data_IF_572554802617
#
_entry.id   IF_572554802617
#
_cell.length_a   1.000
_cell.length_b   1.000
_cell.length_c   1.000
_cell.angle_alpha   90.00
_cell.angle_beta   90.00
_cell.angle_gamma   90.00
#
_symmetry.space_group_name_H-M   'P 1'
#
loop_
_entity.id
_entity.type
_entity.pdbx_description
1 polymer ?
#
# COMPACT_ATOMS: atom_id res chain seq x y z
N UNK A 1 -11.05 2.33 -19.98
CA UNK A 1 -9.83 2.70 -20.35
C UNK A 1 -8.37 1.94 -21.02
N UNK A 2 -7.71 2.55 -21.26
CA UNK A 2 -6.14 2.18 -21.37
C UNK A 2 -4.67 2.90 -21.51
N UNK A 3 -3.93 2.14 -20.73
CA UNK A 3 -2.83 2.90 -21.01
C UNK A 3 -1.88 2.97 -22.21
N UNK A 4 -1.66 3.36 -23.18
CA UNK A 4 -0.88 3.47 -24.47
C UNK A 4 0.98 3.76 -23.98
N UNK A 5 1.56 2.44 -23.82
CA UNK A 5 2.84 3.17 -23.51
C UNK A 5 4.16 2.74 -24.78
N UNK A 6 4.58 3.97 -25.12
CA UNK A 6 5.46 3.74 -25.93
C UNK A 6 6.82 3.70 -25.43
N UNK A 7 7.58 2.58 -26.29
CA UNK A 7 9.00 2.32 -25.50
C UNK A 7 10.10 3.76 -25.28
N UNK A 8 10.23 4.24 -23.96
CA UNK A 8 10.91 5.33 -23.88
C UNK A 8 12.30 5.44 -24.12
N UNK A 9 12.97 6.51 -24.12
CA UNK A 9 14.55 6.73 -23.75
C UNK A 9 14.03 6.37 -22.30
N UNK A 10 15.92 6.92 -21.64
CA UNK A 10 16.17 7.22 -20.36
C UNK A 10 15.05 8.38 -19.63
N UNK A 11 14.76 7.90 -18.87
CA UNK A 11 13.94 8.96 -17.74
C UNK A 11 14.70 10.00 -17.30
N UNK A 12 14.61 11.34 -16.86
CA UNK A 12 15.38 12.19 -16.06
C UNK A 12 14.38 12.93 -15.88
N UNK A 13 14.75 13.93 -14.64
CA UNK A 13 13.89 15.18 -13.99
C UNK A 13 13.72 15.02 -12.46
N UNK A 14 12.34 15.72 -12.18
CA UNK A 14 12.29 15.53 -10.49
C UNK A 14 10.74 14.84 -10.53
N UNK A 15 10.64 14.12 -9.82
CA UNK A 15 9.42 13.58 -9.20
C UNK A 15 8.73 13.68 -7.88
N UNK A 16 7.74 14.04 -7.43
CA UNK A 16 7.51 14.37 -6.23
C UNK A 16 6.57 13.16 -5.33
N UNK A 17 7.15 12.38 -4.53
CA UNK A 17 6.24 11.02 -3.80
C UNK A 17 4.90 11.79 -3.14
N UNK A 18 3.14 11.35 -3.20
CA UNK A 18 2.41 11.46 -2.93
C UNK A 18 2.48 10.57 -1.33
N UNK A 19 1.60 11.31 -0.18
CA UNK A 19 0.89 10.57 0.58
C UNK A 19 1.39 9.16 0.50
N UNK A 20 1.34 8.45 2.04
CA UNK A 20 1.48 6.73 1.70
C UNK A 20 -0.21 6.57 2.31
N UNK A 21 -0.35 5.51 0.59
CA UNK A 21 -1.78 5.05 0.89
C UNK A 21 -1.88 4.37 1.85
N UNK A 22 -1.13 3.57 2.45
CA UNK A 22 -1.17 2.53 3.24
C UNK A 22 -1.23 3.17 4.83
N UNK A 23 -0.62 4.23 4.77
CA UNK A 23 -0.89 4.73 6.35
C UNK A 23 -2.25 5.49 5.77
N UNK A 24 -2.78 6.41 5.64
CA UNK A 24 -3.64 7.21 5.25
C UNK A 24 -4.98 6.43 5.36
N UNK A 25 -5.03 5.66 4.68
CA UNK A 25 -6.37 4.73 4.87
C UNK A 25 -6.47 4.61 6.58
N UNK A 26 -5.42 3.87 7.11
CA UNK A 26 -5.61 3.73 8.42
C UNK A 26 -6.09 4.78 9.56
N UNK A 27 -5.18 6.21 9.32
CA UNK A 27 -5.52 7.39 9.97
C UNK A 27 -6.56 7.67 9.85
N UNK A 28 -6.93 7.94 8.17
CA UNK A 28 -8.56 8.36 8.00
C UNK A 28 -9.45 7.12 9.20
N UNK A 29 -9.37 5.86 8.79
CA UNK A 29 -10.03 5.09 9.86
C UNK A 29 -10.10 5.57 11.47
N UNK A 30 -8.65 5.60 11.92
CA UNK A 30 -8.55 5.75 13.15
C UNK A 30 -9.33 7.06 13.66
N UNK A 31 -9.01 8.42 12.30
CA UNK A 31 -10.05 9.47 13.11
C UNK A 31 -11.70 9.51 13.66
N UNK A 32 -11.77 7.80 13.14
CA UNK A 32 -13.46 8.03 14.37
C UNK A 32 -13.47 7.79 15.76
N UNK A 33 -12.01 7.29 16.38
CA UNK A 33 -11.88 7.71 17.59
C UNK A 33 -11.80 9.15 17.86
N UNK A 34 -11.77 10.21 17.26
CA UNK A 34 -11.92 11.73 17.39
C UNK A 34 -12.99 12.05 18.14
N UNK A 35 -12.75 12.94 19.11
CA UNK A 35 -13.37 14.15 19.99
C UNK A 35 -14.23 14.96 18.87
N UNK A 36 -13.16 15.22 17.92
CA UNK A 36 -13.85 16.38 16.82
C UNK A 36 -12.96 16.45 15.79
N UNK A 37 -13.09 17.43 14.77
CA UNK A 37 -12.61 17.17 13.39
C UNK A 37 -11.61 17.04 13.51
N UNK A 38 -10.88 16.29 12.49
CA UNK A 38 -9.19 15.88 12.10
C UNK A 38 -9.04 16.68 10.66
N UNK A 39 -7.98 17.52 10.57
CA UNK A 39 -7.78 17.81 8.97
C UNK A 39 -6.20 17.34 8.72
N UNK A 40 -6.44 16.02 7.85
CA UNK A 40 -5.19 15.51 7.44
C UNK A 40 -4.78 16.22 5.95
N UNK A 41 -3.62 16.07 5.83
CA UNK A 41 -2.87 16.38 4.78
C UNK A 41 -2.11 15.16 4.39
N UNK A 42 -1.38 15.52 2.82
CA UNK A 42 -0.33 14.38 2.59
C UNK A 42 -1.53 13.13 2.05
N UNK A 43 -3.18 13.30 1.58
CA UNK A 43 -3.82 12.19 1.63
C UNK A 43 -3.94 12.00 -0.09
N UNK A 44 -3.07 10.39 -0.28
CA UNK A 44 -3.37 10.78 -1.74
C UNK A 44 -4.70 10.50 -2.70
N UNK A 45 -4.82 11.57 -4.01
CA UNK A 45 -5.97 11.32 -4.66
C UNK A 45 -5.53 10.30 -5.41
N UNK A 46 -6.38 8.74 -4.88
CA UNK A 46 -6.90 7.89 -5.29
C UNK A 46 -7.88 6.62 -5.18
N UNK A 47 -8.58 6.02 -5.79
CA UNK A 47 -9.73 5.30 -5.51
C UNK A 47 -10.04 4.96 -4.53
N UNK A 48 -8.92 4.13 -3.74
CA UNK A 48 -9.07 3.73 -2.30
C UNK A 48 -9.26 4.73 -1.09
N UNK A 49 -8.42 5.90 -1.25
CA UNK A 49 -9.32 7.31 -0.24
C UNK A 49 -10.44 7.67 -0.18
N UNK A 50 -10.80 7.30 -1.89
CA UNK A 50 -12.17 7.85 -2.14
C UNK A 50 -13.34 7.04 -1.42
N UNK A 51 -12.86 5.77 -1.45
CA UNK A 51 -13.63 4.38 -0.84
C UNK A 51 -13.90 4.43 0.48
N UNK A 52 -12.82 4.80 1.15
CA UNK A 52 -12.80 5.10 2.82
C UNK A 52 -13.43 6.27 3.21
N UNK A 53 -13.00 7.23 2.51
CA UNK A 53 -13.94 8.52 2.63
C UNK A 53 -15.60 8.05 2.33
N UNK A 54 -15.99 7.46 1.77
CA UNK A 54 -17.29 6.60 0.96
C UNK A 54 -17.72 5.95 2.47
N UNK A 55 -16.96 4.97 2.72
CA UNK A 55 -17.52 4.12 4.14
C UNK A 55 -17.39 5.21 5.46
N UNK A 56 -16.71 6.34 5.57
CA UNK A 56 -16.79 7.02 6.74
C UNK A 56 -17.84 7.54 6.90
N UNK A 57 -18.53 8.21 5.58
CA UNK A 57 -19.58 8.74 5.31
C UNK A 57 -20.92 8.20 5.40
N UNK A 58 -20.82 6.93 5.41
CA UNK A 58 -21.91 5.93 5.09
C UNK A 58 -22.23 5.51 6.95
N UNK A 59 -21.20 5.56 7.79
CA UNK A 59 -21.40 5.26 8.99
C UNK A 59 -21.78 6.95 10.07
N UNK A 60 -22.15 7.96 9.31
CA UNK A 60 -22.38 9.28 9.67
C UNK A 60 -21.45 10.36 10.08
N UNK A 61 -20.03 10.04 9.49
CA UNK A 61 -18.86 10.86 10.00
C UNK A 61 -18.78 11.82 8.52
N UNK A 62 -18.55 13.18 8.88
CA UNK A 62 -17.85 14.18 7.90
C UNK A 62 -16.75 13.46 7.15
N UNK A 63 -16.60 13.47 5.95
CA UNK A 63 -15.02 13.01 5.41
C UNK A 63 -15.13 14.35 3.94
N UNK A 64 -14.58 15.21 4.16
CA UNK A 64 -14.52 16.04 3.49
C UNK A 64 -13.08 16.93 2.53
N UNK A 65 -13.46 16.64 1.19
CA UNK A 65 -12.04 17.11 0.38
C UNK A 65 -11.99 18.23 0.03
N UNK A 66 -10.89 19.35 0.88
CA UNK A 66 -10.75 20.39 0.58
C UNK A 66 -9.51 20.90 -0.78
N UNK A 67 -10.50 22.19 -1.43
CA UNK A 67 -9.01 22.60 -2.25
C UNK A 67 -8.02 22.70 -2.52
N UNK A 68 -7.03 22.60 -0.80
CA UNK A 68 -5.82 22.50 -0.81
C UNK A 68 -5.25 21.05 -0.96
N UNK A 69 -5.74 20.22 -1.12
CA UNK A 69 -5.71 18.30 -0.90
C UNK A 69 -5.78 18.36 0.35
N UNK A 70 -6.01 18.66 1.43
CA UNK A 70 -6.61 18.06 2.56
C UNK A 70 -7.99 17.66 2.45
N UNK A 71 -7.95 16.56 3.54
CA UNK A 71 -9.35 15.91 4.11
C UNK A 71 -9.90 16.25 5.53
N UNK A 72 -11.03 16.98 5.52
CA UNK A 72 -11.42 17.12 7.23
C UNK A 72 -12.48 15.87 7.73
N UNK A 73 -11.82 15.42 8.53
CA UNK A 73 -12.73 14.09 8.85
C UNK A 73 -13.29 14.29 10.69
N UNK A 74 -14.73 14.54 10.39
CA UNK A 74 -15.29 14.61 11.86
C UNK A 74 -16.65 13.55 11.90
N UNK A 75 -15.74 12.98 13.04
CA UNK A 75 -16.86 11.61 13.23
C UNK A 75 -17.65 11.88 14.70
N UNK A 76 -18.01 12.91 15.06
CA UNK A 76 -19.24 13.20 15.47
C UNK A 76 -20.69 12.86 15.06
N UNK A 77 -20.79 13.03 14.13
CA UNK A 77 -21.78 12.72 13.11
C UNK A 77 -22.31 10.87 13.02
N UNK A 78 -21.53 10.17 13.61
CA UNK A 78 -21.37 9.02 13.61
C UNK A 78 -22.86 8.32 14.28
N UNK A 79 -23.35 7.82 13.42
CA UNK A 79 -24.80 6.73 13.87
C UNK A 79 -25.12 5.57 13.50
N UNK A 80 -24.27 4.89 12.12
CA UNK A 80 -24.14 3.59 12.32
C UNK A 80 -23.28 2.86 12.58
N UNK A 81 -23.08 1.33 12.89
CA UNK A 81 -22.24 0.65 12.94
C UNK A 81 -21.84 -0.46 12.17
N UNK A 82 -22.87 -0.58 10.94
CA UNK A 82 -22.01 -1.49 10.15
C UNK A 82 -21.94 -0.38 9.18
N UNK A 83 -20.62 -0.70 8.34
CA UNK A 83 -20.80 0.00 6.84
C UNK A 83 -21.37 -0.63 5.70
N UNK A 84 -21.22 0.32 4.82
CA UNK A 84 -22.01 -0.07 3.60
C UNK A 84 -20.70 -1.59 3.05
N UNK A 85 -21.85 -2.52 2.63
CA UNK A 85 -21.02 -4.08 2.00
C UNK A 85 -20.42 -3.78 0.66
N UNK A 86 -21.50 -3.28 -0.25
CA UNK A 86 -20.78 -2.47 -1.30
C UNK A 86 -19.14 -2.14 -1.25
N UNK A 87 -19.02 -1.15 -0.09
CA UNK A 87 -17.58 -0.72 -0.19
C UNK A 87 -16.58 -1.43 0.54
N UNK A 88 -16.97 -1.98 1.32
CA UNK A 88 -16.29 -3.25 2.41
C UNK A 88 -15.68 -4.20 0.81
N UNK A 89 -16.66 -4.56 0.14
CA UNK A 89 -16.49 -5.38 -0.90
C UNK A 89 -15.16 -5.07 -1.72
N UNK A 90 -15.34 -3.84 -1.70
CA UNK A 90 -14.13 -3.27 -2.83
C UNK A 90 -12.84 -2.99 -2.17
N UNK A 91 -12.73 -2.54 -1.13
CA UNK A 91 -11.78 -2.25 -0.48
C UNK A 91 -11.02 -3.19 0.90
N UNK A 92 -10.10 -3.87 1.15
CA UNK A 92 -9.83 -4.65 2.07
C UNK A 92 -9.51 -3.57 3.31
N UNK A 93 -8.85 -2.39 3.16
CA UNK A 93 -8.52 -1.50 4.42
C UNK A 93 -10.04 -1.79 4.96
N UNK A 94 -11.17 -1.60 4.65
CA UNK A 94 -12.34 -1.49 5.46
C UNK A 94 -12.52 -1.97 6.37
N UNK A 95 -11.85 -2.93 6.99
CA UNK A 95 -11.77 -3.96 8.50
C UNK A 95 -11.41 -2.97 9.17
N UNK A 96 -10.77 -1.88 9.19
CA UNK A 96 -9.54 -0.94 9.95
C UNK A 96 -11.10 -0.24 10.62
N UNK A 97 -12.00 0.20 10.46
CA UNK A 97 -12.98 1.00 11.01
C UNK A 97 -13.57 -0.34 12.06
N UNK A 98 -13.58 -1.42 12.19
CA UNK A 98 -13.42 -2.21 13.55
C UNK A 98 -13.18 -2.13 15.00
N UNK A 99 -12.04 -1.78 14.62
CA UNK A 99 -10.88 -0.44 15.95
C UNK A 99 -11.57 0.06 16.62
N UNK A 100 -11.86 1.18 15.70
CA UNK A 100 -12.39 2.47 16.17
C UNK A 100 -13.74 2.49 16.59
N UNK A 101 -14.83 1.73 16.00
CA UNK A 101 -16.35 1.46 16.30
C UNK A 101 -16.14 0.69 17.47
N UNK A 102 -16.01 -0.30 17.60
CA UNK A 102 -15.36 -1.13 18.82
C UNK A 102 -15.39 -0.62 19.96
N UNK A 103 -13.78 0.24 20.09
CA UNK A 103 -13.98 1.17 21.07
C UNK A 103 -14.64 2.44 21.25
N UNK A 104 -15.17 2.95 20.61
CA UNK A 104 -15.96 3.77 20.96
C UNK A 104 -17.50 3.41 21.40
N UNK A 105 -17.76 2.67 20.57
CA UNK A 105 -19.49 2.22 20.92
C UNK A 105 -19.62 1.30 20.89
N UNK A 106 -18.94 0.34 21.31
CA UNK A 106 -18.48 -1.22 21.55
C UNK A 106 -19.43 -2.23 21.44
N UNK A 107 -19.70 -1.90 20.06
CA UNK A 107 -20.30 -2.62 19.10
C UNK A 107 -20.09 -2.05 17.20
N UNK A 108 -19.39 -3.61 16.18
CA UNK A 108 -19.34 -2.86 15.17
C UNK A 108 -19.86 -4.44 14.70
N UNK A 109 -20.73 -4.48 12.84
CA UNK A 109 -20.67 -5.71 12.26
C UNK A 109 -20.57 -5.29 10.94
N UNK A 110 -19.47 -6.14 10.16
CA UNK A 110 -19.11 -5.79 8.73
C UNK A 110 -19.26 -7.14 7.98
N UNK A 111 -19.11 -7.05 6.95
CA UNK A 111 -19.04 -8.06 6.10
C UNK A 111 -17.50 -8.58 6.13
N UNK A 112 -17.08 -9.78 5.53
CA UNK A 112 -15.59 -9.94 5.34
C UNK A 112 -15.20 -9.28 4.29
N UNK A 113 -14.00 -8.51 4.39
CA UNK A 113 -13.27 -7.62 3.08
C UNK A 113 -13.10 -8.64 2.53
N UNK A 114 -13.45 -8.14 0.98
CA UNK A 114 -12.87 -8.48 -0.29
C UNK A 114 -11.64 -9.06 -0.10
N UNK A 115 -11.03 -9.66 -1.45
CA UNK A 115 -9.66 -9.56 -1.74
C UNK A 115 -8.79 -8.80 -2.26
N UNK A 116 -7.86 -8.30 -2.68
CA UNK A 116 -7.00 -8.46 -3.72
C UNK A 116 -6.67 -10.32 -4.41
N UNK A 117 -6.10 -10.38 -5.44
CA UNK A 117 -5.76 -10.94 -6.28
C UNK A 117 -4.50 -11.85 -5.72
N UNK A 118 -4.43 -11.58 -4.85
CA UNK A 118 -2.61 -11.89 -4.43
C UNK A 118 -2.91 -13.34 -3.28
N UNK A 119 -4.04 -13.78 -3.08
CA UNK A 119 -4.03 -15.00 -2.33
C UNK A 119 -5.05 -14.30 -0.83
N UNK A 120 -5.25 -15.64 0.07
CA UNK A 120 -6.27 -15.32 1.14
C UNK A 120 -5.57 -14.37 1.93
N UNK A 121 -6.45 -13.84 2.37
CA UNK A 121 -5.93 -12.78 4.11
C UNK A 121 -6.99 -12.44 5.16
N UNK A 122 -6.54 -13.93 5.92
CA UNK A 122 -7.82 -13.85 6.70
C UNK A 122 -7.62 -12.63 7.54
N UNK A 123 -8.58 -12.43 8.29
CA UNK A 123 -8.72 -11.63 9.44
C UNK A 123 -8.77 -12.11 11.08
N UNK A 124 -8.69 -13.56 11.17
CA UNK A 124 -8.45 -14.16 12.57
C UNK A 124 -7.57 -13.33 13.50
N UNK A 125 -6.56 -12.80 12.56
CA UNK A 125 -5.54 -12.03 13.95
C UNK A 125 -6.11 -10.69 14.49
N UNK A 126 -6.75 -9.97 13.38
CA UNK A 126 -7.93 -9.25 14.10
C UNK A 126 -9.03 -9.32 15.18
N UNK A 127 -9.82 -10.70 14.57
CA UNK A 127 -10.40 -11.30 15.48
C UNK A 127 -10.08 -11.40 17.15
N UNK A 128 -8.65 -12.15 17.06
CA UNK A 128 -7.90 -12.91 18.11
C UNK A 128 -7.56 -11.27 18.94
N UNK A 129 -7.29 -10.47 18.48
CA UNK A 129 -7.06 -9.27 19.44
C UNK A 129 -7.98 -8.48 20.19
N UNK A 130 -8.95 -8.31 19.47
CA UNK A 130 -10.47 -7.93 19.92
C UNK A 130 -11.17 -8.84 21.07
N UNK A 131 -10.90 -10.25 20.51
CA UNK A 131 -11.59 -11.06 21.68
C UNK A 131 -10.50 -10.98 23.18
N UNK A 132 -9.22 -10.87 22.59
CA UNK A 132 -8.39 -10.53 23.87
C UNK A 132 -8.56 -9.62 24.69
N UNK A 133 -9.30 -8.45 24.16
CA UNK A 133 -9.56 -7.37 24.87
C UNK A 133 -10.90 -7.51 25.34
N UNK A 134 -11.39 -8.93 25.59
CA UNK A 134 -13.08 -8.60 25.88
C UNK A 134 -13.94 -8.72 25.25
N UNK A 135 -13.84 -8.20 23.34
CA UNK A 135 -15.17 -8.24 22.97
C UNK A 135 -15.35 -9.89 22.69
N UNK A 136 -16.92 -9.95 22.48
CA UNK A 136 -17.39 -11.14 22.03
C UNK A 136 -17.49 -11.10 20.31
N UNK A 137 -17.00 -12.00 19.98
CA UNK A 137 -16.85 -12.35 18.54
C UNK A 137 -17.87 -13.23 17.60
N UNK A 138 -18.84 -12.81 16.83
CA UNK A 138 -19.59 -13.83 16.08
C UNK A 138 -19.34 -13.44 14.49
N UNK A 139 -19.57 -14.61 13.91
CA UNK A 139 -19.25 -15.06 12.47
C UNK A 139 -20.27 -15.89 12.05
N UNK A 140 -21.12 -15.20 11.49
CA UNK A 140 -22.33 -15.90 10.71
C UNK A 140 -22.65 -15.18 9.01
N UNK A 141 -22.86 -16.30 7.93
CA UNK A 141 -22.90 -15.79 6.71
C UNK A 141 -22.47 -15.10 6.15
N UNK A 142 -20.63 -14.93 6.34
CA UNK A 142 -20.22 -14.02 5.41
C UNK A 142 -19.59 -12.44 6.42
N UNK A 143 -20.56 -12.47 7.65
CA UNK A 143 -20.28 -11.18 8.53
C UNK A 143 -19.79 -11.52 9.75
N UNK A 144 -19.09 -10.83 10.13
CA UNK A 144 -18.18 -11.01 11.47
C UNK A 144 -18.73 -9.29 12.41
N UNK A 145 -19.30 -9.82 13.48
CA UNK A 145 -19.36 -8.74 14.28
C UNK A 145 -18.91 -8.97 15.44
N UNK A 146 -18.15 -7.96 16.43
CA UNK A 146 -17.41 -7.83 17.70
C UNK A 146 -18.33 -6.92 18.54
N UNK A 147 -18.65 -7.37 19.71
CA UNK A 147 -19.55 -6.35 21.17
C UNK A 147 -18.36 -6.61 22.44
N UNK A 148 -18.64 -5.39 22.89
CA UNK A 148 -18.03 -5.57 24.12
C UNK A 148 -18.68 -4.42 25.07
N UNK A 149 -19.22 -4.53 26.17
CA UNK A 149 -19.54 -3.59 27.40
C UNK A 149 -18.33 -2.55 27.66
N UNK A 150 -17.35 -2.71 27.75
CA UNK A 150 -15.81 -1.86 28.11
C UNK A 150 -14.72 -2.89 27.25
N UNK A 151 -13.65 -2.37 26.61
CA UNK A 151 -12.74 -3.19 26.47
C UNK A 151 -11.82 -3.36 27.68
N UNK A 152 -10.88 -3.82 27.67
CA UNK A 152 -9.77 -4.16 29.06
C UNK A 152 -8.52 -5.13 28.01
N UNK A 153 -7.60 -4.26 28.86
CA UNK A 153 -6.45 -3.95 28.38
C UNK A 153 -5.93 -5.37 28.77
N UNK A 154 -4.58 -5.92 27.64
CA UNK A 154 -4.76 -7.67 27.72
C UNK A 154 -3.19 -7.66 26.84
N UNK A 155 -2.10 -8.65 27.08
CA UNK A 155 -1.40 -9.35 26.02
C UNK A 155 -1.55 -9.98 24.96
N UNK A 156 -1.27 -9.36 24.12
CA UNK A 156 -1.92 -10.03 22.58
C UNK A 156 -0.63 -10.85 21.98
N UNK A 157 -0.47 -11.89 21.91
CA UNK A 157 0.68 -12.27 20.75
C UNK A 157 0.00 -12.49 19.32
N UNK A 158 0.97 -11.86 18.57
CA UNK A 158 0.35 -12.17 17.18
C UNK A 158 0.90 -13.59 16.62
N UNK A 159 0.48 -14.34 15.86
CA UNK A 159 0.85 -15.49 15.50
C UNK A 159 1.96 -15.60 14.10
N UNK A 160 1.78 -13.88 13.98
CA UNK A 160 2.67 -13.38 12.35
C UNK A 160 3.05 -12.27 12.72
N UNK A 161 3.48 -11.23 11.96
CA UNK A 161 3.53 -10.11 12.32
C UNK A 161 2.83 -9.17 11.21
N UNK A 162 1.16 -8.99 11.35
CA UNK A 162 0.20 -8.55 10.59
C UNK A 162 0.07 -6.78 10.80
N UNK A 163 0.05 -6.44 9.64
CA UNK A 163 0.57 -4.55 9.57
C UNK A 163 -1.14 -4.66 10.03
N UNK A 164 -2.11 -5.05 9.91
CA UNK A 164 -3.57 -4.69 9.18
C UNK A 164 -4.24 -5.03 10.75
N UNK A 165 -3.64 -5.89 11.47
CA UNK A 165 -4.11 -6.65 13.05
C UNK A 165 -3.32 -5.62 14.04
N UNK A 166 -2.42 -5.63 13.63
CA UNK A 166 -1.24 -4.96 14.75
C UNK A 166 -1.96 -3.20 14.52
N UNK A 167 -2.33 -2.54 13.92
CA UNK A 167 -2.84 -1.35 13.49
C UNK A 167 -3.85 -1.14 13.91
N UNK A 168 -5.30 -2.30 13.49
CA UNK A 168 -6.51 -2.42 14.37
C UNK A 168 -6.53 -2.96 15.60
N UNK A 169 -5.69 -3.53 16.07
CA UNK A 169 -5.73 -3.66 17.59
C UNK A 169 -5.74 -2.49 18.33
N UNK A 170 -4.35 -1.62 17.67
CA UNK A 170 -3.53 -0.71 18.64
C UNK A 170 -4.67 0.60 18.54
N UNK A 171 -5.67 0.56 17.58
CA UNK A 171 -6.59 1.58 17.37
C UNK A 171 -7.66 1.45 18.62
N UNK A 172 -8.38 -0.22 18.78
CA UNK A 172 -8.96 -0.49 19.55
C UNK A 172 -8.68 -0.32 21.47
N UNK A 173 -7.17 -0.41 21.29
CA UNK A 173 -6.86 -0.56 22.79
C UNK A 173 -6.48 1.15 23.39
N UNK A 174 -6.76 1.93 22.55
CA UNK A 174 -6.66 3.24 22.93
C UNK A 174 -7.69 3.73 23.89
N UNK A 175 -9.15 3.25 23.61
CA UNK A 175 -10.15 3.17 24.87
C UNK A 175 -9.98 1.92 25.74
N UNK A 176 -9.27 0.90 25.61
CA UNK A 176 -9.83 -0.15 26.46
C UNK A 176 -8.86 0.69 28.25
N UNK A 177 -9.83 0.10 29.00
CA UNK A 177 -9.00 -0.04 30.86
C UNK A 177 -7.87 -0.74 30.95
N UNK A 178 -7.13 0.29 31.34
CA UNK A 178 -5.71 -0.44 31.89
C UNK A 178 -4.40 -0.33 30.58
N UNK A 179 -3.48 -1.64 30.64
CA UNK A 179 -2.59 -1.61 29.89
C UNK A 179 -2.89 -2.98 28.67
N UNK A 180 -2.77 -1.98 27.46
CA UNK A 180 -2.73 -3.24 26.45
C UNK A 180 -1.49 -4.29 25.77
N UNK A 181 -0.73 -4.65 25.66
CA UNK A 181 1.08 -5.02 25.00
C UNK A 181 0.70 -6.24 24.04
N UNK A 182 1.05 -5.87 22.84
CA UNK A 182 0.98 -6.37 21.16
C UNK A 182 2.83 -7.40 21.48
N UNK A 183 2.69 -8.30 21.32
CA UNK A 183 4.13 -9.08 21.05
C UNK A 183 3.67 -9.54 19.46
N UNK A 184 5.15 -9.53 18.75
CA UNK A 184 4.87 -10.05 17.57
C UNK A 184 4.43 -9.20 16.62
N UNK A 185 4.17 -7.65 16.91
CA UNK A 185 3.84 -6.49 16.37
C UNK A 185 4.30 -6.20 14.89
N UNK A 186 4.06 -5.97 13.97
CA UNK A 186 4.58 -5.70 12.73
C UNK A 186 5.26 -4.13 12.77
N UNK A 187 6.39 -3.96 12.11
CA UNK A 187 7.05 -2.80 12.36
C UNK A 187 6.69 -1.69 11.40
N UNK A 188 6.14 -1.91 9.69
CA UNK A 188 6.17 -1.05 9.58
C UNK A 188 5.74 0.87 9.39
N UNK A 189 6.51 1.52 8.28
CA UNK A 189 6.92 2.87 9.02
C UNK A 189 5.19 3.51 9.03
N UNK A 190 4.15 2.96 7.90
CA UNK A 190 2.64 3.10 8.34
C UNK A 190 2.13 3.12 10.12
N UNK A 191 2.61 1.98 10.89
CA UNK A 191 2.73 1.50 12.13
C UNK A 191 3.02 2.67 13.02
N UNK A 192 4.04 3.44 12.77
CA UNK A 192 4.59 4.41 13.35
C UNK A 192 3.92 5.27 13.02
N UNK A 193 3.53 6.18 11.92
CA UNK A 193 2.66 6.99 11.51
C UNK A 193 0.87 6.80 11.97
N UNK A 194 1.07 5.98 11.93
CA UNK A 194 -0.79 5.80 13.05
C UNK A 194 -0.46 6.09 14.40
N UNK A 195 0.69 5.03 15.17
CA UNK A 195 0.96 5.86 16.56
C UNK A 195 1.10 7.10 16.63
N UNK A 196 1.92 8.02 15.88
CA UNK A 196 2.12 9.18 16.09
C UNK A 196 0.87 10.11 16.06
N UNK A 197 0.32 10.03 14.92
CA UNK A 197 -1.61 10.48 14.88
C UNK A 197 -2.38 9.90 16.36
N UNK A 198 -2.34 8.96 16.29
CA UNK A 198 -3.13 8.55 17.98
C UNK A 198 -2.52 9.12 18.72
N UNK A 199 -1.38 9.65 18.60
CA UNK A 199 -0.49 10.10 20.33
C UNK A 199 -0.65 11.47 19.77
N UNK A 200 -1.28 12.42 18.77
CA UNK A 200 -1.39 13.30 18.41
C UNK A 200 -2.74 13.78 19.18
N UNK A 201 -3.89 12.71 18.87
CA UNK A 201 -5.31 12.85 19.59
C UNK A 201 -5.12 12.58 21.35
N UNK A 202 -4.26 12.33 21.69
CA UNK A 202 -4.05 12.25 23.15
C UNK A 202 -4.06 10.49 23.78
N UNK A 203 -3.45 9.59 22.83
CA UNK A 203 -3.55 8.25 23.45
C UNK A 203 -1.99 8.05 23.63
N UNK A 204 -1.85 7.07 24.45
CA UNK A 204 -0.55 6.80 25.22
C UNK A 204 0.13 5.60 24.65
N UNK A 205 0.58 5.66 23.63
CA UNK A 205 1.21 4.72 22.87
C UNK A 205 2.75 4.61 22.82
N UNK A 206 3.01 3.51 22.65
CA UNK A 206 5.07 3.55 22.25
C UNK A 206 5.21 2.23 21.79
N UNK A 207 6.41 2.11 21.27
CA UNK A 207 7.00 0.80 20.71
C UNK A 207 6.74 0.35 19.36
N UNK A 208 5.71 1.43 18.53
CA UNK A 208 6.14 1.23 16.76
C UNK A 208 7.27 0.89 16.20
N UNK A 209 7.05 0.17 15.24
CA UNK A 209 8.54 0.19 14.83
C UNK A 209 9.26 -0.81 15.10
N UNK A 210 8.65 -1.53 16.62
CA UNK A 210 9.48 -2.68 17.30
C UNK A 210 8.35 -3.96 17.46
N UNK A 211 9.31 -4.73 18.02
CA UNK A 211 8.20 -6.35 18.00
C UNK A 211 7.11 -5.64 18.85
N UNK A 212 7.00 -5.17 20.10
CA UNK A 212 6.41 -4.98 20.92
C UNK A 212 5.60 -3.32 20.97
N UNK A 213 4.50 -3.08 20.45
CA UNK A 213 3.58 -2.17 21.21
C UNK A 213 2.95 -2.25 22.37
N UNK A 214 3.11 -1.33 23.49
CA UNK A 214 2.62 -1.32 24.64
C UNK A 214 1.35 0.29 23.99
N UNK A 215 0.07 -0.12 24.70
CA UNK A 215 -0.66 1.14 24.79
C UNK A 215 -1.45 1.17 25.95
N UNK A 216 -1.18 2.11 26.79
CA UNK A 216 -2.60 2.87 28.06
C UNK A 216 -3.48 3.16 27.74
N UNK A 217 -4.80 2.99 27.85
CA UNK A 217 -6.04 3.20 27.73
C UNK A 217 -6.15 4.48 27.78
N UNK A 218 -6.79 5.50 27.43
CA UNK A 218 -7.51 7.13 27.69
C UNK A 218 -8.96 6.78 27.84
N UNK A 219 -9.45 7.81 28.70
CA UNK A 219 -10.92 7.84 28.82
C UNK A 219 -11.19 8.69 27.14
N UNK A 220 -10.71 9.42 26.80
CA UNK A 220 -10.93 10.15 25.18
C UNK A 220 -9.71 10.96 24.57
N UNK A 221 -10.40 10.80 23.37
CA UNK A 221 -9.19 11.66 22.43
C UNK A 221 -10.04 13.05 21.97
N UNK A 222 -8.95 13.61 22.07
CA UNK A 222 -9.23 15.20 20.91
C UNK A 222 -9.30 15.17 19.43
N UNK A 223 -8.97 16.01 19.07
CA UNK A 223 -8.78 16.37 17.60
C UNK A 223 -7.48 16.67 17.44
N UNK A 224 -6.89 16.93 15.87
CA UNK A 224 -5.51 17.20 15.64
C UNK A 224 -5.54 17.57 14.03
N UNK A 225 -5.00 18.07 13.63
CA UNK A 225 -4.27 18.07 11.99
C UNK A 225 -2.91 17.67 12.17
N UNK A 226 -2.92 16.64 10.86
CA UNK A 226 -2.06 15.52 10.65
C UNK A 226 -1.24 15.51 9.28
N UNK A 227 -0.19 15.42 9.05
CA UNK A 227 0.25 15.27 7.59
C UNK A 227 1.15 13.81 7.66
N UNK A 228 0.37 13.01 6.95
CA UNK A 228 0.30 11.43 6.56
C UNK A 228 2.22 11.29 5.91
N UNK A 229 2.77 10.26 6.66
CA UNK A 229 3.91 10.14 5.98
C UNK A 229 4.14 9.84 4.17
N UNK A 230 5.06 10.25 3.66
CA UNK A 230 5.03 9.94 2.29
C UNK A 230 5.16 8.64 1.78
N UNK A 231 4.77 7.56 0.51
CA UNK A 231 4.65 6.27 0.05
C UNK A 231 5.54 6.04 -0.30
N UNK A 232 6.47 5.15 0.48
CA UNK A 232 7.82 4.17 0.32
C UNK A 232 7.45 3.62 -1.38
N UNK A 233 6.11 2.70 -1.25
CA UNK A 233 5.88 1.97 -2.50
C UNK A 233 6.04 2.74 -3.44
N UNK A 234 5.44 3.59 -3.81
CA UNK A 234 5.61 4.73 -4.87
C UNK A 234 7.31 4.93 -5.44
N UNK A 235 7.69 5.57 -4.26
CA UNK A 235 9.22 5.89 -4.47
C UNK A 235 9.85 4.42 -4.80
N UNK A 236 9.69 3.64 -4.10
CA UNK A 236 10.42 2.35 -4.79
C UNK A 236 10.32 1.93 -6.31
N UNK A 237 8.77 2.34 -6.55
CA UNK A 237 8.34 2.28 -8.03
C UNK A 237 9.05 3.06 -8.80
N UNK A 238 9.01 4.41 -8.50
CA UNK A 238 10.09 5.18 -9.36
C UNK A 238 11.55 5.06 -9.47
N UNK A 239 12.24 4.23 -8.59
CA UNK A 239 13.33 4.05 -8.37
C UNK A 239 13.61 2.81 -9.29
N UNK A 240 12.69 1.79 -9.11
CA UNK A 240 12.93 0.35 -10.06
C UNK A 240 12.21 1.22 -11.79
N UNK A 241 11.99 2.39 -12.13
CA UNK A 241 11.71 2.34 -13.04
C UNK A 241 12.71 2.99 -13.71
N UNK A 242 13.84 3.84 -12.91
CA UNK A 242 14.96 4.84 -13.17
C UNK A 242 15.62 3.47 -13.71
N UNK A 243 15.85 2.56 -12.66
CA UNK A 243 16.19 1.16 -13.34
C UNK A 243 16.16 0.26 -14.36
N UNK A 244 14.77 0.78 -14.39
CA UNK A 244 14.34 -0.33 -16.08
C UNK A 244 14.71 0.51 -17.42
N UNK A 245 14.37 1.85 -17.02
CA UNK A 245 14.84 2.59 -18.39
C UNK A 245 15.96 3.49 -18.28
N UNK A 246 16.83 3.64 -17.36
CA UNK A 246 17.98 4.05 -17.51
C UNK A 246 17.91 5.72 -17.07
N UNK A 247 19.34 6.64 -17.22
CA UNK A 247 18.65 7.69 -17.08
C UNK A 247 19.15 8.40 -15.55
N UNK A 248 18.85 9.35 -15.43
CA UNK A 248 19.09 10.31 -13.91
C UNK A 248 17.53 11.00 -14.03
N UNK A 249 17.13 10.45 -12.41
CA UNK A 249 16.15 11.32 -11.79
C UNK A 249 16.67 11.31 -10.30
N UNK A 250 15.52 12.82 -9.59
CA UNK A 250 15.25 13.15 -8.61
C UNK A 250 13.83 12.84 -7.85
N UNK A 251 13.47 11.51 -7.13
CA UNK A 251 12.84 11.52 -6.13
C UNK A 251 12.51 12.40 -4.99
N UNK A 252 12.01 13.25 -4.80
CA UNK A 252 11.51 13.82 -3.69
C UNK A 252 10.20 13.13 -3.05
N UNK A 253 10.58 14.38 -1.88
CA UNK A 253 9.56 13.89 -0.57
C UNK A 253 9.19 12.32 -0.42
N UNK A 254 10.70 11.87 0.01
CA UNK A 254 10.45 10.34 0.48
C UNK A 254 11.62 10.06 1.67
N UNK A 255 11.32 9.41 2.10
CA UNK A 255 12.52 8.97 3.37
C UNK A 255 13.14 7.81 2.88
N UNK A 256 14.66 8.12 2.96
CA UNK A 256 15.19 6.48 2.15
C UNK A 256 15.36 5.78 3.46
N UNK A 257 15.40 5.64 4.71
CA UNK A 257 15.77 5.26 5.50
C UNK A 257 14.05 3.75 5.38
N UNK A 258 13.25 4.60 5.02
CA UNK A 258 12.10 3.34 5.09
C UNK A 258 11.98 2.43 3.67
N UNK A 259 13.43 2.60 2.90
CA UNK A 259 13.57 1.82 1.83
C UNK A 259 14.59 1.00 1.31
N UNK A 260 15.66 0.87 2.97
CA UNK A 260 16.81 0.82 2.50
C UNK A 260 16.94 -1.00 2.21
N UNK A 261 16.01 -1.84 2.20
CA UNK A 261 16.31 -3.10 1.61
C UNK A 261 15.89 -2.59 0.29
N UNK A 262 15.45 -2.03 -0.46
CA UNK A 262 14.90 -2.29 -1.86
C UNK A 262 16.40 -1.30 -2.17
N UNK A 263 16.80 -0.21 -2.04
CA UNK A 263 18.27 0.79 -2.17
C UNK A 263 19.24 -0.15 -2.22
N UNK A 264 19.27 -0.90 -1.44
CA UNK A 264 20.90 -2.11 -1.35
C UNK A 264 20.36 -2.73 -2.44
N UNK A 265 19.50 -3.79 -2.65
CA UNK A 265 19.23 -4.17 -3.99
C UNK A 265 19.33 -4.21 -5.18
N UNK A 266 18.79 -2.56 -5.49
CA UNK A 266 18.61 -1.73 -6.58
C UNK A 266 20.08 -0.93 -6.86
N UNK A 267 21.11 -1.24 -5.55
CA UNK A 267 22.57 -1.19 -5.86
C UNK A 267 23.35 -2.27 -6.17
N UNK A 268 23.04 -3.07 -5.76
CA UNK A 268 23.75 -4.45 -6.14
C UNK A 268 23.21 -4.69 -7.47
N UNK A 269 22.11 -4.27 -8.15
CA UNK A 269 22.60 -4.73 -9.95
C UNK A 269 22.63 -3.38 -10.84
N UNK A 270 23.80 -2.66 -9.62
CA UNK A 270 24.42 -1.66 -10.59
C UNK A 270 24.22 -0.49 -10.60
N UNK A 271 23.01 -0.25 -10.12
CA UNK A 271 21.86 1.36 -10.14
C UNK A 271 22.69 2.10 -8.57
N UNK A 272 22.80 3.38 -9.37
CA UNK A 272 23.83 4.41 -8.59
C UNK A 272 22.26 4.94 -7.76
N UNK A 273 22.74 5.41 -6.74
CA UNK A 273 21.58 5.67 -5.50
C UNK A 273 22.14 6.69 -4.18
N UNK A 274 22.06 8.03 -4.49
CA UNK A 274 22.30 8.84 -3.49
C UNK A 274 21.06 9.26 -2.71
N UNK A 275 20.93 9.06 -1.25
CA UNK A 275 20.47 9.51 -0.34
C UNK A 275 20.42 10.75 0.28
N UNK A 276 19.76 11.73 -0.14
CA UNK A 276 19.72 12.62 0.79
C UNK A 276 18.46 13.14 1.71
N UNK A 277 18.08 14.16 2.93
CA UNK A 277 17.19 13.76 3.85
C UNK A 277 15.68 13.47 3.82
N UNK A 278 15.23 14.15 2.56
CA UNK A 278 13.89 13.92 1.86
C UNK A 278 13.87 13.36 0.55
N UNK A 279 15.15 13.18 0.14
CA UNK A 279 14.74 12.52 -1.57
C UNK A 279 15.79 11.17 -1.29
N UNK A 280 16.25 11.01 -2.74
CA UNK A 280 17.17 10.01 -3.37
C UNK A 280 17.04 10.37 -4.95
N UNK A 281 18.69 10.44 -5.68
CA UNK A 281 18.60 10.72 -6.43
C UNK A 281 19.23 8.92 -7.30
N UNK A 282 18.11 8.78 -8.45
CA UNK A 282 18.97 7.18 -8.82
C UNK A 282 19.35 7.85 -10.51
N UNK A 283 20.66 6.95 -10.55
CA UNK A 283 21.23 7.08 -11.82
C UNK A 283 21.45 5.24 -12.14
N UNK A 284 21.27 5.35 -14.06
CA UNK A 284 21.58 4.14 -14.26
C UNK A 284 21.86 4.63 -16.33
N UNK A 285 23.46 3.87 -16.31
CA UNK A 285 23.75 4.39 -17.46
C UNK A 285 22.54 3.43 -18.42
N UNK A 286 21.68 3.90 -19.47
CA UNK A 286 21.22 3.01 -20.40
C UNK A 286 21.79 1.99 -21.15
N UNK A 287 23.20 2.08 -21.55
CA UNK A 287 23.83 1.25 -22.60
C UNK A 287 24.29 0.01 -21.57
N UNK A 288 24.55 0.03 -19.99
CA UNK A 288 24.65 -0.88 -19.13
C UNK A 288 23.58 -1.82 -18.70
N UNK A 289 23.39 -3.23 -18.82
CA UNK A 289 22.86 -3.88 -18.17
C UNK A 289 22.62 -3.95 -16.94
N UNK A 290 21.59 -4.04 -16.04
CA UNK A 290 21.54 -4.65 -14.71
C UNK A 290 22.09 -5.85 -14.56
N UNK A 291 22.65 -6.21 -13.53
CA UNK A 291 22.99 -7.17 -13.21
C UNK A 291 21.77 -7.98 -12.15
N UNK A 292 21.71 -9.29 -12.44
CA UNK A 292 21.07 -10.02 -11.67
C UNK A 292 21.23 -10.31 -10.40
N UNK A 293 19.89 -10.08 -9.27
CA UNK A 293 20.18 -10.03 -8.15
C UNK A 293 19.13 -11.06 -7.47
N UNK A 294 19.24 -11.43 -6.53
CA UNK A 294 18.26 -12.29 -5.86
C UNK A 294 17.61 -11.68 -4.52
N UNK A 295 16.07 -11.63 -4.79
CA UNK A 295 15.02 -11.08 -3.08
C UNK A 295 14.44 -12.30 -2.66
N UNK A 296 13.95 -12.05 -1.50
CA UNK A 296 13.24 -12.83 -0.32
C UNK A 296 12.27 -11.56 0.01
N UNK A 297 11.27 -11.60 -0.04
CA UNK A 297 9.90 -11.14 0.38
C UNK A 297 9.60 -11.53 1.70
N UNK A 298 9.34 -10.49 3.00
CA UNK A 298 10.10 -10.43 4.47
C UNK A 298 9.12 -9.19 4.88
N UNK A 299 7.97 -9.00 6.07
CA UNK A 299 8.02 -8.42 6.48
C UNK A 299 9.19 -7.25 7.04
N UNK A 300 8.64 -5.54 7.10
CA UNK A 300 9.66 -4.79 7.20
C UNK A 300 10.62 -5.20 8.13
N UNK A 301 11.85 -4.89 7.87
CA UNK A 301 12.44 -4.21 7.21
C UNK A 301 13.10 -4.73 6.28
N UNK A 302 12.72 -5.96 6.27
CA UNK A 302 12.55 -6.89 5.05
C UNK A 302 12.04 -6.44 3.54
N UNK A 303 12.72 -6.86 2.73
CA UNK A 303 12.25 -6.49 1.25
C UNK A 303 10.67 -6.62 1.10
N UNK A 304 10.02 -5.64 0.48
CA UNK A 304 9.05 -5.27 0.79
C UNK A 304 8.17 -6.17 -0.35
N UNK A 305 6.85 -7.04 -0.65
CA UNK A 305 6.53 -7.66 -1.14
C UNK A 305 5.53 -6.77 -2.57
N UNK A 306 5.28 -5.19 -1.49
CA UNK A 306 4.54 -4.73 -2.75
C UNK A 306 5.98 -3.68 -3.89
N UNK A 307 6.77 -3.90 -4.08
CA UNK A 307 7.65 -3.55 -4.69
C UNK A 307 8.39 -4.92 -5.43
N UNK A 308 7.74 -5.97 -5.26
CA UNK A 308 8.24 -7.36 -5.71
C UNK A 308 7.86 -7.43 -6.92
N UNK A 309 6.60 -6.84 -7.92
CA UNK A 309 7.12 -7.53 -8.81
C UNK A 309 7.33 -5.85 -9.79
N UNK A 310 7.66 -4.88 -9.36
CA UNK A 310 8.58 -4.07 -10.02
C UNK A 310 10.06 -4.30 -10.19
N UNK A 311 10.38 -4.85 -8.93
CA UNK A 311 11.44 -5.74 -9.41
C UNK A 311 12.22 -7.14 -10.18
N UNK A 312 10.92 -7.71 -9.83
CA UNK A 312 10.83 -8.81 -11.52
C UNK A 312 10.55 -8.15 -12.38
N UNK A 313 10.27 -7.08 -13.11
CA UNK A 313 10.08 -6.26 -14.21
C UNK A 313 11.39 -6.03 -14.70
N UNK A 314 12.63 -5.41 -13.48
CA UNK A 314 13.63 -4.97 -13.60
C UNK A 314 14.60 -6.14 -14.13
N UNK A 315 14.31 -7.51 -13.44
CA UNK A 315 15.54 -8.60 -13.39
C UNK A 315 15.00 -9.40 -14.74
N UNK A 316 14.05 -9.15 -14.99
CA UNK A 316 13.72 -9.56 -17.04
C UNK A 316 14.42 -8.67 -17.51
N UNK A 317 15.67 -7.25 -17.18
CA UNK A 317 16.32 -6.80 -18.46
C UNK A 317 17.79 -7.05 -17.81
N UNK A 318 17.74 -8.13 -17.14
CA UNK A 318 19.35 -7.95 -16.15
C UNK A 318 20.35 -8.73 -16.93
N UNK A 319 21.56 -8.94 -16.45
CA UNK A 319 22.41 -9.59 -17.24
C UNK A 319 22.21 -11.12 -16.28
N UNK A 320 21.96 -12.71 -16.63
CA UNK A 320 22.49 -13.70 -15.42
C UNK A 320 20.54 -13.93 -15.09
N UNK A 321 21.17 -14.36 -14.10
CA UNK A 321 19.54 -14.98 -13.56
C UNK A 321 19.30 -14.94 -12.07
N UNK A 322 17.97 -14.56 -11.91
CA UNK A 322 17.56 -13.77 -10.44
C UNK A 322 16.74 -14.99 -10.05
N UNK A 323 16.62 -15.00 -8.86
CA UNK A 323 15.87 -16.06 -7.59
C UNK A 323 15.06 -14.97 -6.91
N UNK A 324 13.74 -15.03 -6.82
CA UNK A 324 12.92 -14.63 -6.30
C UNK A 324 11.70 -15.30 -5.44
N UNK A 325 11.68 -14.88 -4.22
CA UNK A 325 10.88 -15.96 -3.36
C UNK A 325 9.92 -14.95 -2.58
N UNK A 326 8.86 -14.89 -2.26
CA UNK A 326 7.65 -14.52 -1.89
C UNK A 326 6.75 -15.27 -0.84
N UNK A 327 7.57 -14.43 -0.13
CA UNK A 327 7.51 -15.01 1.69
C UNK A 327 6.13 -14.59 2.28
N UNK A 328 5.39 -13.37 1.76
CA UNK A 328 4.21 -12.92 2.46
C UNK A 328 2.63 -13.43 1.34
N UNK A 329 2.94 -13.23 0.30
CA UNK A 329 1.56 -13.45 -0.75
C UNK A 329 1.84 -14.76 -1.35
N UNK A 330 1.27 -16.00 -1.32
CA UNK A 330 1.59 -17.16 -2.14
C UNK A 330 1.04 -17.01 -3.64
N UNK A 331 0.11 -16.20 -3.91
CA UNK A 331 -0.25 -15.94 -5.27
C UNK A 331 0.28 -14.66 -5.94
N UNK A 332 0.86 -13.88 -5.58
CA UNK A 332 1.47 -12.66 -5.88
C UNK A 332 1.91 -12.86 -7.10
N UNK A 333 2.78 -13.60 -8.22
CA UNK A 333 2.78 -14.00 -9.63
C UNK A 333 2.09 -13.89 -10.53
N UNK A 334 0.98 -13.56 -10.38
CA UNK A 334 0.17 -13.90 -11.62
C UNK A 334 0.48 -12.81 -12.67
N UNK A 335 1.06 -11.42 -12.32
CA UNK A 335 1.43 -10.80 -13.49
C UNK A 335 2.39 -11.55 -14.31
N UNK A 336 3.11 -11.92 -13.39
CA UNK A 336 4.48 -12.90 -14.59
C UNK A 336 3.99 -13.65 -16.00
N UNK A 337 2.70 -14.44 -16.14
CA UNK A 337 1.90 -14.48 -17.22
C UNK A 337 1.72 -13.40 -18.48
N UNK A 338 1.51 -12.22 -18.22
CA UNK A 338 1.74 -10.82 -18.52
C UNK A 338 3.36 -10.85 -19.18
N UNK A 339 4.39 -10.65 -18.35
CA UNK A 339 5.48 -10.53 -18.45
C UNK A 339 5.93 -11.38 -19.70
N UNK A 340 5.57 -12.70 -19.27
CA UNK A 340 6.04 -13.33 -20.64
C UNK A 340 5.66 -13.37 -21.69
N UNK A 341 3.98 -12.62 -22.51
CA UNK A 341 3.95 -11.99 -23.62
C UNK A 341 4.62 -11.22 -23.94
N UNK A 342 4.89 -10.47 -23.03
CA UNK A 342 6.78 -9.49 -23.64
C UNK A 342 7.79 -9.71 -23.98
N UNK A 343 7.91 -11.54 -24.13
CA UNK A 343 9.10 -12.35 -23.44
C UNK A 343 10.02 -12.48 -22.66
N UNK A 344 9.55 -11.81 -21.32
CA UNK A 344 10.30 -12.17 -20.62
C UNK A 344 10.52 -13.75 -19.95
N UNK A 345 11.52 -14.41 -19.55
CA UNK A 345 12.03 -15.66 -19.13
C UNK A 345 11.50 -15.69 -17.50
N UNK A 346 10.25 -16.08 -17.34
CA UNK A 346 10.04 -16.62 -15.67
C UNK A 346 9.34 -17.67 -15.63
N UNK A 347 9.99 -18.39 -14.75
CA UNK A 347 9.15 -19.63 -14.44
C UNK A 347 8.65 -19.61 -12.87
N UNK A 348 7.35 -20.05 -12.68
CA UNK A 348 6.87 -19.98 -11.28
C UNK A 348 6.62 -21.20 -10.76
N UNK A 349 7.37 -21.41 -9.39
CA UNK A 349 7.19 -22.80 -8.93
C UNK A 349 6.56 -22.36 -7.51
N UNK A 350 5.25 -22.29 -7.08
CA UNK A 350 4.96 -22.31 -5.28
C UNK A 350 5.29 -20.56 -5.26
N UNK A 351 6.11 -20.64 -4.40
CA UNK A 351 6.37 -18.85 -3.72
C UNK A 351 7.53 -18.58 -4.48
N UNK A 352 8.24 -19.39 -5.35
CA UNK A 352 9.30 -19.24 -6.20
C UNK A 352 9.22 -18.82 -7.43
N UNK A 353 10.08 -17.80 -7.82
CA UNK A 353 10.28 -17.22 -9.04
C UNK A 353 11.42 -17.43 -9.48
N UNK A 354 12.07 -17.99 -10.86
CA UNK A 354 13.23 -18.09 -11.97
C UNK A 354 13.25 -16.92 -13.07
N UNK A 355 13.79 -15.92 -12.61
CA UNK A 355 13.57 -14.95 -13.62
C UNK A 355 15.01 -15.24 -14.52
N UNK A 356 15.27 -15.63 -15.39
CA UNK A 356 16.47 -14.89 -16.92
C UNK A 356 15.83 -14.22 -17.54
N UNK A 357 17.09 -13.09 -17.25
CA UNK A 357 17.33 -12.02 -17.76
C UNK A 357 17.09 -11.22 -19.63
N UNK A 358 16.71 -11.19 -19.87
CA UNK A 358 16.56 -10.59 -21.75
C UNK A 358 16.92 -9.47 -22.20
N UNK A 359 17.71 -9.65 -23.70
CA UNK A 359 18.25 -8.27 -24.04
C UNK A 359 17.04 -7.53 -23.96
N UNK A 360 15.75 -7.98 -24.32
CA UNK A 360 15.07 -6.91 -25.04
C UNK A 360 13.47 -7.55 -24.30
N UNK A 361 12.57 -6.58 -24.20
CA UNK A 361 11.51 -6.89 -23.93
C UNK A 361 10.37 -6.16 -25.36
N UNK A 362 9.43 -6.82 -25.61
CA UNK A 362 8.53 -6.50 -26.49
C UNK A 362 7.21 -5.77 -26.58
N UNK A 363 6.90 -4.74 -26.82
CA UNK A 363 5.43 -4.07 -27.04
C UNK A 363 4.10 -5.17 -27.37
N UNK A 364 3.18 -5.24 -26.50
CA UNK A 364 1.92 -5.97 -26.59
C UNK A 364 1.02 -5.52 -26.29
N UNK A 365 -0.28 -6.11 -25.86
CA UNK A 365 -1.44 -6.44 -25.35
C UNK A 365 -1.90 -6.63 -23.91
N UNK A 366 -1.71 -6.23 -22.91
CA UNK A 366 -1.76 -6.61 -21.44
C UNK A 366 -2.88 -5.93 -21.15
N UNK A 367 -2.86 -6.65 -19.89
CA UNK A 367 -4.07 -7.04 -18.68
C UNK A 367 -3.44 -6.95 -17.33
N UNK A 368 -3.46 -5.41 -16.50
CA UNK A 368 -3.03 -5.56 -15.43
C UNK A 368 -3.72 -6.58 -14.25
N UNK A 369 -3.34 -7.50 -13.64
CA UNK A 369 -4.08 -8.23 -12.83
C UNK A 369 -4.26 -7.96 -11.28
N UNK A 370 -3.62 -7.11 -11.13
CA UNK A 370 -3.48 -6.42 -9.51
C UNK A 370 -2.73 -4.94 -9.66
N UNK A 371 -2.81 -4.24 -8.18
CA UNK A 371 -2.22 -2.71 -8.43
C UNK A 371 -0.98 -2.65 -8.53
N UNK A 372 -0.19 -3.93 -7.99
CA UNK A 372 1.11 -3.58 -8.04
C UNK A 372 1.51 -4.70 -9.40
N UNK A 373 1.47 -5.55 -9.61
CA UNK A 373 1.83 -6.27 -10.99
C UNK A 373 1.15 -5.16 -12.22
N UNK A 374 0.44 -4.62 -12.60
CA UNK A 374 -0.15 -3.48 -12.79
C UNK A 374 1.36 -2.25 -13.03
N UNK A 375 1.71 -1.59 -12.35
CA UNK A 375 2.55 -1.36 -12.35
C UNK A 375 3.80 -1.79 -12.49
N UNK A 376 4.11 -3.23 -12.40
CA UNK A 376 5.26 -3.62 -12.90
C UNK A 376 5.04 -3.97 -14.25
N UNK A 377 4.04 -3.82 -14.88
CA UNK A 377 3.89 -4.19 -16.33
C UNK A 377 3.67 -2.71 -17.05
N UNK A 378 3.84 -1.87 -16.31
CA UNK A 378 3.73 -0.34 -16.67
C UNK A 378 5.49 -0.25 -17.07
N UNK A 379 6.33 -0.39 -15.67
CA UNK A 379 7.92 0.01 -15.84
C UNK A 379 8.45 -1.29 -16.81
N UNK A 380 7.76 -2.50 -17.40
CA UNK A 380 8.57 -3.31 -18.37
C UNK A 380 8.10 -2.54 -19.74
N UNK A 381 6.85 -1.93 -19.60
CA UNK A 381 6.87 -1.07 -21.06
C UNK A 381 7.44 0.02 -21.46
N UNK A 382 8.60 0.97 -20.43
CA UNK A 382 8.79 1.83 -20.77
C UNK A 382 10.04 1.26 -21.25
N UNK A 383 10.56 0.23 -21.45
CA UNK A 383 11.90 -0.21 -21.28
C UNK A 383 11.37 -1.54 -22.70
N UNK A 384 10.76 -1.74 -23.54
CA UNK A 384 10.14 -2.52 -24.00
C UNK A 384 9.97 -1.82 -25.63
N UNK A 385 10.63 -3.09 -26.65
CA UNK A 385 10.43 -2.05 -27.98
C UNK A 385 9.03 -1.98 -28.60
N UNK A 386 8.41 -0.94 -29.17
CA UNK A 386 7.66 -1.23 -29.61
C UNK A 386 5.92 -0.53 -28.73
N UNK A 387 4.79 -0.47 -28.58
CA UNK A 387 3.86 0.21 -28.21
C UNK A 387 3.07 -1.08 -27.31
N UNK A 388 2.93 -1.18 -26.20
CA UNK A 388 2.54 -1.89 -24.93
C UNK A 388 0.82 -0.90 -25.20
N UNK A 389 -0.18 -1.40 -24.93
CA UNK A 389 -1.60 -1.64 -24.49
C UNK A 389 -1.31 -2.27 -23.23
N UNK A 390 -2.38 -1.50 -22.31
CA UNK A 390 -2.27 -2.20 -20.58
C UNK A 390 -3.88 -1.93 -20.60
N UNK A 391 -5.01 -2.50 -20.40
CA UNK A 391 -5.92 -2.84 -19.98
C UNK A 391 -6.08 -2.98 -17.81
N UNK A 392 -7.17 -2.84 -17.16
CA UNK A 392 -7.45 -2.87 -15.94
C UNK A 392 -6.89 -2.18 -15.19
N UNK A 393 -6.62 -0.84 -15.90
CA UNK A 393 -5.79 0.47 -14.99
C UNK A 393 -6.58 0.61 -13.76
N UNK A 394 -7.85 0.83 -13.87
CA UNK A 394 -8.89 0.93 -12.44
C UNK A 394 -7.81 0.62 -11.50
N UNK A 395 -7.26 -1.16 -11.56
CA UNK A 395 -6.08 -1.64 -10.15
C UNK A 395 -5.24 -0.93 -9.89
N UNK A 396 -4.62 0.13 -10.84
CA UNK A 396 -3.26 0.36 -10.69
C UNK A 396 -3.92 1.81 -9.90
N UNK A 397 -4.90 2.75 -10.31
CA UNK A 397 -5.60 3.67 -10.14
C UNK A 397 -5.82 3.69 -8.39
N UNK A 398 -6.23 2.38 -7.94
CA UNK A 398 -6.29 2.37 -6.84
C UNK A 398 -4.97 2.47 -5.62
N UNK A 399 -3.93 2.80 -6.17
CA UNK A 399 -2.78 2.84 -4.89
C UNK A 399 -1.55 3.78 -5.96
N UNK A 400 -2.16 4.33 -6.74
CA UNK A 400 -0.90 5.52 -7.52
C UNK A 400 -1.65 6.35 -7.61
N UNK A 401 -1.49 7.27 -7.15
CA UNK A 401 -1.94 9.00 -7.90
C UNK A 401 -1.18 9.40 -8.69
N UNK A 402 -2.00 9.32 -9.86
CA UNK A 402 -1.59 9.56 -11.90
C UNK A 402 -0.09 9.14 -11.52
N UNK A 403 0.23 7.54 -11.69
CA UNK A 403 1.56 7.21 -12.14
C UNK A 403 1.95 7.55 -13.37
N UNK A 404 0.80 7.25 -14.59
CA UNK A 404 1.06 8.10 -15.53
C UNK A 404 2.10 8.90 -16.02
N UNK A 405 0.42 9.95 -15.05
CA UNK A 405 1.35 11.73 -15.47
C UNK A 405 2.52 12.18 -14.71
N UNK A 406 2.69 11.36 -13.65
CA UNK A 406 3.89 10.98 -13.10
C UNK A 406 5.32 10.95 -13.84
N UNK A 407 5.56 9.58 -14.37
CA UNK A 407 6.33 8.88 -15.23
C UNK A 407 6.45 9.94 -16.78
N UNK A 408 5.75 10.58 -16.96
CA UNK A 408 5.62 11.54 -18.34
C UNK A 408 6.37 12.70 -17.71
N UNK A 409 5.74 13.22 -16.76
CA UNK A 409 6.92 14.27 -16.04
C UNK A 409 8.74 14.01 -16.07
N UNK A 410 9.00 12.99 -16.18
CA UNK A 410 10.19 12.30 -16.39
C UNK A 410 10.57 11.61 -17.75
N UNK A 411 9.80 12.21 -18.42
CA UNK A 411 10.11 12.11 -20.31
C UNK A 411 9.26 10.54 -20.67
N UNK A 412 8.77 10.01 -19.68
CA UNK A 412 7.63 8.60 -20.17
C UNK A 412 6.79 9.07 -21.39
N UNK A 413 6.65 7.82 -22.53
CA UNK A 413 5.82 8.36 -23.30
C UNK A 413 4.85 7.47 -23.13
N UNK A 414 3.23 7.80 -22.07
CA UNK A 414 2.03 7.13 -22.15
C UNK A 414 1.07 8.06 -22.18
N UNK A 415 -0.32 7.19 -22.31
CA UNK A 415 -1.17 8.03 -22.82
C UNK A 415 -2.41 7.04 -22.22
N UNK A 416 -3.49 7.63 -21.53
CA UNK A 416 -4.65 7.32 -21.05
C UNK A 416 -5.94 7.70 -22.60
N UNK A 417 -6.07 6.06 -22.60
CA UNK A 417 -7.28 5.70 -24.12
C UNK A 417 -8.30 5.38 -23.37
N UNK A 418 -9.60 6.39 -24.18
CA UNK A 418 -10.60 6.11 -23.70
C UNK A 418 -11.20 5.39 -24.62
N UNK A 419 -11.45 4.20 -25.04
CA UNK A 419 -12.04 2.99 -26.01
C UNK A 419 -13.36 3.20 -26.23
N UNK A 420 -14.11 3.38 -25.37
CA UNK A 420 -15.64 3.86 -25.50
C UNK A 420 -15.62 4.64 -26.72
N UNK A 421 -15.02 5.61 -26.59
CA UNK A 421 -15.19 6.77 -27.87
C UNK A 421 -14.38 6.38 -29.31
N UNK A 422 -13.58 5.02 -29.15
CA UNK A 422 -13.66 4.77 -30.33
C UNK A 422 -14.17 3.89 -31.26
N UNK A 423 -15.17 3.14 -30.12
CA UNK A 423 -16.28 2.39 -30.90
C UNK A 423 -17.64 2.94 -31.53
N UNK A 424 -17.56 4.44 -31.49
CA UNK A 424 -18.34 5.51 -31.87
C UNK A 424 -18.42 6.21 -33.07
N UNK A 425 -17.05 6.22 -33.47
CA UNK A 425 -16.13 7.21 -34.45
C UNK A 425 -16.28 5.77 -35.65
N UNK A 426 -16.39 4.63 -35.54
CA UNK A 426 -16.26 3.73 -36.59
C UNK A 426 -17.61 3.00 -36.92
#
# INVERSE_FOLDING_TARGET
>A
MILKITGSGPLSGRVTVSGAKNAALKIMAASLLAGGPCRLTGIPQIADVNTMAGVLRGLGAVADFQQDGCVIIDPRGVNRLEPSEELVIRMRASIQVMGPLLARFGYVKTRQPGGCNIGPRPIDLHLKGFAALGAEIKEECGYVSAKASALKGAEILLDVPSVGATENIMTAACLAEGTTVIRNAAREPEIIDEQNFLNRLGANIKGAGTDTIKIEGVKELGATDYTVIPDRIEAGTFMTAIAVAGGEARIENTIPEHQQALISKLRETGVEIIEGDTYVIVRRCPKTRLRASNIRTMPYPGFPTDVQPQFVAAMSLSEGTSEIIEGVFPLRFKYTEELTKMGAKVTVDGKQAIVTGVPTLHGTTLEAPDLRGGAALILAALAAEGVTEISGIDHIDRGYEDLPGKLSLLGASIERIDVTKKRQAG
#
